data_IF_086552190418
#
_entry.id   IF_086552190418
#
_cell.length_a   1.000
_cell.length_b   1.000
_cell.length_c   1.000
_cell.angle_alpha   90.00
_cell.angle_beta   90.00
_cell.angle_gamma   90.00
#
_symmetry.space_group_name_H-M   'P 1'
#
loop_
_entity.id
_entity.type
_entity.pdbx_description
1 polymer ?
#
# COMPACT_ATOMS: atom_id res chain seq x y z
N UNK A 1 14.40 25.79 -10.01
CA UNK A 1 14.25 24.79 -8.77
C UNK A 1 12.99 23.33 -9.39
N UNK A 2 13.99 22.61 -10.20
CA UNK A 2 13.37 21.39 -10.68
C UNK A 2 12.52 20.64 -9.83
N UNK A 3 11.38 20.58 -9.13
CA UNK A 3 10.65 19.76 -8.41
C UNK A 3 10.66 17.93 -9.05
N UNK A 4 11.67 17.10 -8.50
CA UNK A 4 11.97 15.97 -8.63
C UNK A 4 10.47 15.55 -8.62
N UNK A 5 9.73 15.04 -9.88
CA UNK A 5 8.61 14.40 -10.13
C UNK A 5 8.32 13.24 -9.28
N UNK A 6 7.81 12.60 -8.38
CA UNK A 6 8.03 11.39 -7.66
C UNK A 6 7.48 10.35 -8.59
N UNK A 7 7.98 9.23 -8.23
CA UNK A 7 7.95 7.99 -8.73
C UNK A 7 6.81 7.33 -9.82
N UNK A 8 6.61 7.09 -11.18
CA UNK A 8 4.96 6.87 -11.53
C UNK A 8 4.51 5.94 -11.02
N UNK A 9 3.44 5.76 -9.86
CA UNK A 9 2.91 4.61 -9.50
C UNK A 9 3.24 3.02 -10.25
N UNK A 10 3.47 2.13 -9.96
CA UNK A 10 3.68 1.07 -10.64
C UNK A 10 2.01 0.80 -11.35
N UNK A 11 1.11 0.96 -10.85
CA UNK A 11 -0.14 0.47 -11.40
C UNK A 11 -0.79 1.68 -12.52
N UNK A 12 0.22 2.69 -12.64
CA UNK A 12 -0.56 3.49 -14.22
C UNK A 12 1.42 2.93 -15.09
N UNK A 13 1.64 2.09 -14.71
CA UNK A 13 2.84 1.89 -15.66
C UNK A 13 3.21 0.54 -15.62
N UNK A 14 2.07 -0.43 -15.22
CA UNK A 14 2.33 -2.10 -15.05
C UNK A 14 3.64 -2.88 -15.87
N UNK A 15 4.32 -3.64 -15.20
CA UNK A 15 5.29 -4.34 -15.61
C UNK A 15 5.18 -5.58 -17.21
N UNK A 16 3.85 -5.45 -17.35
CA UNK A 16 3.27 -6.26 -18.36
C UNK A 16 3.59 -5.02 -19.79
N UNK A 17 4.03 -3.73 -19.70
CA UNK A 17 4.32 -3.36 -20.65
C UNK A 17 5.89 -2.97 -21.32
N UNK A 18 5.92 -3.44 -22.66
CA UNK A 18 7.55 -3.45 -23.06
C UNK A 18 8.11 -2.07 -22.48
N UNK A 19 9.72 -2.02 -22.65
CA UNK A 19 10.66 -1.03 -22.30
C UNK A 19 9.58 0.08 -23.16
N UNK A 20 9.34 0.42 -24.42
CA UNK A 20 9.08 1.00 -25.45
C UNK A 20 7.55 1.97 -25.06
N UNK A 21 6.76 1.10 -24.45
CA UNK A 21 5.35 0.96 -24.16
C UNK A 21 5.24 2.35 -22.43
N UNK A 22 6.06 1.54 -21.64
CA UNK A 22 6.56 2.44 -20.47
C UNK A 22 7.31 3.97 -20.81
N UNK A 23 8.06 3.52 -21.90
CA UNK A 23 8.61 4.75 -22.46
C UNK A 23 7.35 5.92 -22.32
N UNK A 24 6.45 5.39 -23.73
CA UNK A 24 5.70 5.81 -24.25
C UNK A 24 4.18 6.86 -22.60
N UNK A 25 4.18 5.64 -22.09
CA UNK A 25 3.17 6.03 -20.74
C UNK A 25 3.90 6.76 -20.26
N UNK A 26 4.84 6.94 -19.34
CA UNK A 26 5.56 8.14 -18.71
C UNK A 26 5.58 9.15 -19.50
N UNK A 27 6.06 9.44 -20.41
CA UNK A 27 5.85 10.80 -21.54
C UNK A 27 4.89 11.36 -21.07
N UNK A 28 3.60 10.68 -21.70
CA UNK A 28 2.33 10.97 -21.51
C UNK A 28 1.72 11.50 -20.14
N UNK A 29 2.11 10.63 -18.95
CA UNK A 29 1.69 10.60 -18.14
C UNK A 29 2.58 12.52 -16.97
N UNK A 30 3.41 12.29 -17.42
CA UNK A 30 4.37 13.33 -16.90
C UNK A 30 3.93 14.86 -17.93
N UNK A 31 3.45 14.83 -19.34
CA UNK A 31 2.99 15.80 -20.14
C UNK A 31 1.35 16.48 -19.89
N UNK A 32 0.62 15.40 -19.24
CA UNK A 32 -0.83 15.34 -19.09
C UNK A 32 -0.40 16.14 -17.63
N UNK A 33 0.20 15.70 -17.02
CA UNK A 33 0.67 16.34 -15.17
C UNK A 33 1.13 18.16 -15.32
N UNK A 34 1.94 18.63 -16.24
CA UNK A 34 2.54 19.26 -16.54
C UNK A 34 1.60 20.59 -16.86
N UNK A 35 1.00 19.89 -17.78
CA UNK A 35 -0.53 20.69 -18.94
C UNK A 35 -1.62 20.90 -17.70
N UNK A 36 -2.06 20.41 -16.73
CA UNK A 36 -2.93 19.96 -15.74
C UNK A 36 -2.74 21.29 -15.14
N UNK A 37 -1.77 21.21 -14.47
CA UNK A 37 -0.83 22.71 -13.83
C UNK A 37 -0.90 24.02 -14.61
N UNK A 38 -0.81 24.02 -15.55
CA UNK A 38 -1.32 25.18 -16.67
C UNK A 38 -2.56 25.48 -16.71
N UNK A 39 -3.82 24.50 -15.91
CA UNK A 39 -4.88 25.09 -16.14
C UNK A 39 -5.55 24.15 -17.78
N UNK A 40 -4.64 23.35 -18.48
CA UNK A 40 -4.57 22.87 -19.54
C UNK A 40 -5.00 21.33 -19.69
N UNK A 41 -6.29 21.05 -19.66
CA UNK A 41 -6.59 19.36 -19.63
C UNK A 41 -5.90 18.60 -20.87
N UNK A 42 -4.92 17.71 -20.78
CA UNK A 42 -4.56 16.91 -21.70
C UNK A 42 -5.15 15.37 -21.69
N UNK A 43 -5.92 14.92 -22.74
CA UNK A 43 -6.03 13.92 -23.11
C UNK A 43 -4.87 12.89 -23.71
N UNK A 44 -4.27 11.43 -22.95
CA UNK A 44 -3.07 11.26 -23.45
C UNK A 44 -3.03 10.11 -24.84
N UNK A 45 -2.41 9.85 -25.67
CA UNK A 45 -2.24 9.30 -26.89
C UNK A 45 -2.61 7.80 -25.76
N UNK A 46 -3.24 7.18 -26.91
CA UNK A 46 -2.88 5.00 -26.47
C UNK A 46 -2.16 4.88 -26.42
N UNK A 47 -1.39 4.17 -26.15
CA UNK A 47 -0.41 3.16 -26.18
C UNK A 47 -0.89 1.79 -26.87
N UNK A 48 -0.54 1.31 -28.17
CA UNK A 48 -0.75 0.58 -29.67
C UNK A 48 -0.66 -0.95 -28.84
N UNK A 49 -1.43 -1.62 -28.39
CA UNK A 49 -1.06 -3.10 -28.12
C UNK A 49 -1.77 -3.15 -26.78
N UNK A 50 -1.76 -1.99 -26.30
CA UNK A 50 -2.22 -2.26 -24.82
C UNK A 50 -3.76 -2.50 -24.49
N UNK A 51 -4.06 -3.71 -24.42
CA UNK A 51 -5.74 -4.17 -23.88
C UNK A 51 -6.18 -3.58 -23.00
N UNK A 52 -7.44 -2.53 -22.94
CA UNK A 52 -7.75 -1.63 -21.88
C UNK A 52 -8.84 -2.70 -20.92
N UNK A 53 -9.22 -2.10 -19.86
CA UNK A 53 -9.55 -3.15 -18.60
C UNK A 53 -10.74 -2.31 -17.93
N UNK A 54 -11.85 -2.95 -17.81
CA UNK A 54 -13.15 -1.98 -17.30
C UNK A 54 -12.38 -1.67 -16.05
N UNK A 55 -13.61 -1.15 -15.53
CA UNK A 55 -12.92 -0.98 -14.00
C UNK A 55 -13.79 -2.04 -12.86
N UNK A 56 -13.20 -2.85 -11.74
CA UNK A 56 -14.14 -3.66 -11.18
C UNK A 56 -15.35 -3.30 -10.42
N UNK A 57 -15.53 -1.61 -10.15
CA UNK A 57 -16.28 -1.22 -9.98
C UNK A 57 -17.56 -1.23 -10.59
N UNK A 58 -17.51 -1.32 -11.73
CA UNK A 58 -18.45 -1.55 -12.64
C UNK A 58 -19.45 -2.62 -12.20
N UNK A 59 -18.53 -3.39 -12.31
CA UNK A 59 -19.59 -5.03 -11.77
C UNK A 59 -19.70 -4.98 -10.72
N UNK A 60 -19.38 -4.51 -9.29
CA UNK A 60 -20.11 -4.12 -8.35
C UNK A 60 -21.32 -3.17 -8.37
N UNK A 61 -21.03 -2.22 -8.54
CA UNK A 61 -22.52 -1.02 -8.94
C UNK A 61 -23.47 -1.80 -9.47
N UNK A 62 -23.31 -2.75 -10.37
CA UNK A 62 -24.13 -3.39 -11.00
C UNK A 62 -24.96 -4.49 -10.15
N UNK A 63 -23.86 -5.40 -9.25
CA UNK A 63 -24.92 -5.99 -8.15
C UNK A 63 -25.21 -5.03 -7.30
N UNK A 64 -24.64 -3.84 -6.45
CA UNK A 64 -25.62 -3.27 -5.58
C UNK A 64 -26.81 -3.00 -5.98
N UNK A 65 -27.22 -2.57 -7.38
CA UNK A 65 -28.45 -1.79 -7.92
C UNK A 65 -29.39 -2.86 -8.58
N UNK A 66 -28.88 -4.09 -8.48
CA UNK A 66 -29.12 -5.40 -9.44
C UNK A 66 -29.33 -5.20 -10.62
N UNK A 67 -28.42 -4.57 -11.67
CA UNK A 67 -28.59 -4.38 -12.83
C UNK A 67 -28.15 -5.50 -13.18
N UNK A 68 -28.47 -5.31 -14.69
CA UNK A 68 -28.18 -6.26 -15.68
C UNK A 68 -26.86 -5.88 -16.85
N UNK A 69 -26.16 -6.97 -16.91
CA UNK A 69 -25.02 -5.86 -18.09
C UNK A 69 -24.71 -4.93 -18.97
N UNK A 70 -26.52 -5.50 -19.75
CA UNK A 70 -26.53 -4.64 -20.81
C UNK A 70 -26.97 -3.23 -20.22
N UNK A 71 -27.57 -2.60 -19.68
CA UNK A 71 -28.17 -2.07 -19.01
C UNK A 71 -27.11 -0.50 -19.16
N UNK A 72 -27.59 0.83 -19.59
CA UNK A 72 -26.33 1.47 -19.56
C UNK A 72 -26.80 2.64 -18.27
N UNK A 73 -25.27 2.44 -17.79
CA UNK A 73 -24.95 3.88 -16.46
C UNK A 73 -25.33 5.40 -16.75
N UNK A 74 -26.22 5.44 -16.63
CA UNK A 74 -25.89 6.95 -17.18
C UNK A 74 -26.20 7.65 -15.44
N UNK A 75 -25.77 9.45 -15.39
CA UNK A 75 -25.98 9.93 -14.05
C UNK A 75 -27.46 10.03 -13.69
N UNK A 76 -28.48 10.26 -15.09
CA UNK A 76 -29.54 10.24 -14.58
C UNK A 76 -29.63 8.58 -14.42
N UNK A 77 -29.90 7.96 -14.25
CA UNK A 77 -30.31 6.45 -13.39
C UNK A 77 -29.66 6.26 -12.44
N UNK A 78 -28.16 6.71 -12.36
CA UNK A 78 -27.77 6.15 -10.37
C UNK A 78 -28.32 7.71 -10.08
N UNK A 79 -28.58 8.63 -10.17
CA UNK A 79 -29.24 9.35 -9.11
C UNK A 79 -30.45 9.04 -8.86
N UNK A 80 -31.32 8.55 -9.42
CA UNK A 80 -32.76 7.81 -9.44
C UNK A 80 -32.53 6.53 -7.85
N UNK A 81 -31.46 5.67 -8.86
CA UNK A 81 -31.18 4.49 -7.94
C UNK A 81 -30.67 4.62 -6.90
N UNK A 82 -29.97 5.62 -6.72
CA UNK A 82 -28.83 6.04 -5.36
C UNK A 82 -29.84 7.04 -4.36
N UNK A 83 -30.85 7.66 -5.17
CA UNK A 83 -31.45 8.57 -4.55
C UNK A 83 -30.60 9.89 -3.99
N UNK A 84 -29.52 10.22 -4.54
CA UNK A 84 -28.68 11.17 -4.71
C UNK A 84 -28.92 12.05 -5.69
N UNK A 85 -28.70 13.43 -5.89
CA UNK A 85 -29.00 14.76 -6.37
C UNK A 85 -28.30 14.50 -7.48
N UNK A 86 -28.28 14.97 -9.29
CA UNK A 86 -27.23 14.47 -10.05
C UNK A 86 -25.86 15.77 -10.17
N UNK A 87 -25.88 16.75 -9.51
CA UNK A 87 -25.03 17.38 -9.22
C UNK A 87 -24.25 16.86 -8.36
N UNK A 88 -23.96 16.39 -7.23
CA UNK A 88 -23.29 15.87 -6.62
C UNK A 88 -22.73 14.38 -7.24
N UNK A 89 -23.25 13.67 -7.70
CA UNK A 89 -22.78 12.84 -8.96
C UNK A 89 -21.82 13.26 -9.81
N UNK A 90 -22.40 14.51 -10.24
CA UNK A 90 -20.80 15.09 -11.11
C UNK A 90 -19.84 15.60 -10.67
N UNK A 91 -20.17 16.21 -9.44
CA UNK A 91 -19.10 16.56 -8.04
C UNK A 91 -18.10 14.97 -8.81
N UNK A 92 -18.68 14.47 -8.18
CA UNK A 92 -17.77 13.13 -7.91
C UNK A 92 -16.77 13.00 -9.42
N UNK A 93 -17.79 12.71 -10.43
CA UNK A 93 -17.21 12.59 -11.60
C UNK A 93 -16.01 13.11 -11.89
N UNK A 94 -16.35 14.57 -11.76
CA UNK A 94 -15.09 15.68 -12.56
C UNK A 94 -14.06 15.90 -11.51
N UNK A 95 -14.17 15.21 -9.84
CA UNK A 95 -13.16 14.31 -9.10
C UNK A 95 -12.44 13.51 -9.52
N UNK A 96 -12.74 13.06 -10.23
CA UNK A 96 -12.02 11.68 -10.85
C UNK A 96 -11.62 12.28 -12.17
N UNK A 97 -12.28 13.09 -13.07
CA UNK A 97 -11.71 13.31 -14.26
C UNK A 97 -10.10 14.25 -13.86
N UNK A 98 -10.36 15.37 -12.58
CA UNK A 98 -9.38 15.65 -11.86
C UNK A 98 -8.30 14.75 -11.95
N UNK A 99 -8.13 13.90 -11.31
CA UNK A 99 -7.39 12.65 -10.66
C UNK A 99 -6.77 12.25 -12.21
N UNK A 100 -7.31 12.26 -13.40
CA UNK A 100 -6.82 11.68 -14.21
C UNK A 100 -5.49 12.17 -14.97
N UNK A 101 -5.99 13.43 -14.82
CA UNK A 101 -5.07 14.77 -15.19
C UNK A 101 -3.85 15.24 -14.23
N UNK A 102 -4.29 15.22 -12.81
CA UNK A 102 -3.27 15.70 -11.88
C UNK A 102 -2.39 14.40 -11.21
N UNK A 103 -3.00 13.06 -11.40
CA UNK A 103 -2.22 11.95 -10.70
C UNK A 103 -2.22 11.29 -11.51
N UNK A 104 -2.85 11.26 -12.55
CA UNK A 104 -2.83 10.29 -14.03
C UNK A 104 -3.64 8.93 -14.09
N UNK A 105 -3.52 8.28 -14.98
CA UNK A 105 -4.61 6.82 -14.95
C UNK A 105 -3.83 5.35 -15.71
N UNK A 106 -4.16 4.06 -15.13
CA UNK A 106 -3.92 2.97 -16.24
C UNK A 106 -3.04 3.49 -17.53
N UNK A 107 -2.51 3.02 -18.74
CA UNK A 107 -2.79 2.77 -20.06
C UNK A 107 -4.36 2.88 -20.42
N UNK A 108 -4.27 3.48 -21.84
CA UNK A 108 -5.95 3.79 -22.67
C UNK A 108 -6.76 3.74 -22.00
N UNK A 109 -7.02 4.33 -20.75
CA UNK A 109 -8.09 5.22 -19.69
C UNK A 109 -8.13 6.69 -20.55
N UNK A 110 -9.44 6.90 -20.50
CA UNK A 110 -10.19 8.07 -20.33
C UNK A 110 -10.82 9.04 -19.36
N UNK A 111 -10.41 10.19 -19.17
CA UNK A 111 -11.26 11.03 -18.04
C UNK A 111 -12.75 10.51 -17.63
N UNK A 112 -13.52 10.12 -18.51
CA UNK A 112 -14.75 9.86 -18.45
C UNK A 112 -14.83 8.61 -17.80
N UNK A 113 -13.95 7.99 -18.11
CA UNK A 113 -13.79 6.17 -17.84
C UNK A 113 -13.55 6.54 -16.11
N UNK A 114 -12.56 7.13 -16.06
CA UNK A 114 -11.93 7.43 -14.68
C UNK A 114 -12.85 7.66 -13.54
N UNK A 115 -13.74 9.51 -14.18
CA UNK A 115 -14.60 9.63 -13.76
C UNK A 115 -15.52 8.60 -12.94
N UNK A 116 -16.56 7.83 -14.00
CA UNK A 116 -17.25 6.98 -13.55
C UNK A 116 -16.66 5.63 -12.97
N UNK A 117 -15.81 5.61 -13.10
CA UNK A 117 -14.66 4.18 -12.14
C UNK A 117 -14.92 4.87 -10.50
N UNK A 118 -14.51 5.71 -9.98
CA UNK A 118 -14.70 6.80 -9.02
C UNK A 118 -16.43 6.87 -8.57
N UNK A 119 -17.15 7.51 -9.28
CA UNK A 119 -18.67 7.36 -8.96
C UNK A 119 -19.34 6.13 -8.55
N UNK A 120 -18.99 5.50 -9.12
CA UNK A 120 -19.06 3.70 -9.12
C UNK A 120 -18.54 3.04 -7.64
N UNK A 121 -17.23 3.23 -7.50
CA UNK A 121 -16.60 3.29 -6.44
C UNK A 121 -17.18 4.16 -4.92
N UNK A 122 -17.61 5.02 -5.52
CA UNK A 122 -18.34 5.98 -4.38
C UNK A 122 -19.70 5.59 -3.77
N UNK A 123 -20.69 5.41 -4.88
CA UNK A 123 -22.08 4.88 -4.55
C UNK A 123 -22.25 3.22 -4.31
N UNK A 124 -21.27 2.03 -4.45
CA UNK A 124 -20.33 1.02 -4.31
C UNK A 124 -20.01 0.77 -2.93
N UNK A 125 -20.10 1.58 -2.11
CA UNK A 125 -19.35 1.66 -0.80
C UNK A 125 -17.55 1.38 -0.75
N UNK A 126 -17.08 1.85 -2.04
CA UNK A 126 -15.65 1.34 -1.58
C UNK A 126 -14.72 2.17 -1.69
N UNK A 127 -13.40 2.48 -1.72
CA UNK A 127 -12.56 3.54 -1.06
C UNK A 127 -12.73 5.10 -1.63
N UNK A 128 -13.42 5.30 -2.63
CA UNK A 128 -14.41 6.86 -3.02
C UNK A 128 -15.49 7.32 -1.99
N UNK A 129 -15.79 6.19 -1.66
CA UNK A 129 -17.65 6.51 -0.62
C UNK A 129 -16.56 6.96 0.84
N UNK A 130 -15.48 6.80 1.01
CA UNK A 130 -14.62 7.19 2.13
C UNK A 130 -14.05 8.71 1.81
N UNK A 131 -13.65 8.82 0.98
CA UNK A 131 -12.78 9.79 0.43
C UNK A 131 -13.86 11.33 -0.06
N UNK A 132 -15.08 11.34 -1.24
CA UNK A 132 -16.26 11.84 -1.27
C UNK A 132 -17.33 11.46 0.07
N UNK A 133 -17.27 10.97 0.92
CA UNK A 133 -18.25 11.18 1.84
C UNK A 133 -19.37 12.15 2.08
N UNK A 134 -18.45 13.46 1.80
CA UNK A 134 -19.35 15.04 2.45
C UNK A 134 -19.93 15.14 0.77
N UNK A 135 -19.83 14.83 -0.24
CA UNK A 135 -20.26 15.06 -1.44
C UNK A 135 -21.62 13.67 -1.30
N UNK A 136 -21.40 12.87 -1.01
CA UNK A 136 -22.45 12.29 -0.80
C UNK A 136 -23.30 12.28 0.75
N UNK A 137 -22.95 12.74 1.40
CA UNK A 137 -23.68 13.28 2.34
C UNK A 137 -24.59 14.30 2.71
N UNK A 138 -23.82 15.30 1.44
CA UNK A 138 -24.53 16.77 1.43
C UNK A 138 -26.10 16.44 -0.07
N UNK A 139 -25.34 15.35 -0.90
CA UNK A 139 -25.81 14.90 -2.07
C UNK A 139 -27.27 13.91 -2.21
N UNK A 140 -27.16 13.41 -0.99
CA UNK A 140 -27.93 11.68 -1.13
C UNK A 140 -28.68 12.14 0.02
N UNK A 141 -30.00 11.56 0.04
CA UNK A 141 -30.82 11.08 1.07
C UNK A 141 -30.55 10.59 2.64
N UNK A 142 -30.38 10.54 3.00
CA UNK A 142 -29.95 10.55 4.52
C UNK A 142 -30.07 8.54 4.91
N UNK A 143 -31.23 8.44 4.04
CA UNK A 143 -31.56 6.85 4.16
C UNK A 143 -31.14 6.24 2.75
N UNK A 144 -30.41 6.56 2.08
CA UNK A 144 -30.21 6.10 0.83
C UNK A 144 -29.25 4.71 1.03
N UNK A 145 -29.16 3.94 0.02
CA UNK A 145 -28.50 3.01 -0.61
C UNK A 145 -26.91 3.26 -0.37
N UNK A 146 -26.67 3.80 -0.83
CA UNK A 146 -25.21 4.65 -1.01
C UNK A 146 -24.92 5.21 -0.07
N UNK A 147 -25.79 5.91 0.64
CA UNK A 147 -25.33 6.76 2.00
C UNK A 147 -24.76 6.07 2.82
N UNK A 148 -25.53 4.99 3.30
CA UNK A 148 -25.66 3.57 4.26
C UNK A 148 -24.13 2.83 3.99
N UNK A 149 -23.88 2.52 2.68
CA UNK A 149 -22.83 1.78 2.14
C UNK A 149 -21.48 3.21 3.19
N UNK A 150 -21.71 4.06 2.53
CA UNK A 150 -20.22 5.09 2.89
C UNK A 150 -20.09 5.57 3.98
N UNK A 151 -20.96 5.10 5.14
CA UNK A 151 -20.46 4.85 6.69
C UNK A 151 -19.61 4.06 6.59
N UNK A 152 -19.44 2.55 6.16
CA UNK A 152 -18.80 1.61 6.64
C UNK A 152 -18.08 0.72 5.40
N UNK A 153 -16.94 2.16 4.79
CA UNK A 153 -16.25 1.60 3.77
C UNK A 153 -15.37 0.73 3.68
N UNK A 154 -14.86 0.28 5.28
CA UNK A 154 -13.77 -0.36 5.13
C UNK A 154 -14.43 -2.29 5.09
N UNK A 155 -15.37 -2.51 5.19
CA UNK A 155 -15.61 -3.58 4.97
C UNK A 155 -15.84 -3.90 3.41
N UNK A 156 -15.88 -3.02 2.96
CA UNK A 156 -16.70 -3.18 1.36
C UNK A 156 -15.01 -3.00 0.59
N UNK A 157 -13.93 -2.55 1.17
CA UNK A 157 -12.56 -2.48 0.67
C UNK A 157 -11.44 -3.64 0.81
N UNK A 158 -11.76 -4.72 -0.06
CA UNK A 158 -10.41 -5.93 -0.06
C UNK A 158 -9.05 -5.07 -0.09
N UNK A 159 -8.57 -4.05 0.71
CA UNK A 159 -6.78 -4.14 0.67
C UNK A 159 -6.49 -5.76 0.67
N UNK A 160 -6.18 -6.44 -0.26
CA UNK A 160 -5.52 -7.54 0.19
C UNK A 160 -4.04 -6.75 0.97
N UNK A 161 -4.26 -7.53 2.41
CA UNK A 161 -3.01 -6.96 2.75
C UNK A 161 -1.64 -7.45 1.49
N UNK A 162 -1.27 -6.62 1.12
CA UNK A 162 0.14 -7.32 0.30
C UNK A 162 1.23 -7.01 0.92
N UNK A 163 1.55 -8.52 1.52
CA UNK A 163 3.35 -8.93 2.47
C UNK A 163 4.42 -8.00 1.51
N UNK A 164 4.67 -6.72 2.61
CA UNK A 164 5.60 -5.96 1.52
C UNK A 164 6.73 -6.25 2.22
N UNK A 165 7.07 -7.69 0.96
CA UNK A 165 8.34 -8.09 0.91
C UNK A 165 9.22 -8.58 1.94
N UNK A 166 9.66 -9.90 1.95
CA UNK A 166 10.64 -10.45 2.99
C UNK A 166 9.95 -11.98 3.30
N UNK A 167 11.22 -12.82 3.01
CA UNK A 167 10.67 -14.56 3.17
C UNK A 167 10.19 -14.43 4.51
N UNK A 168 8.85 -15.38 4.56
CA UNK A 168 8.21 -15.60 5.51
C UNK A 168 8.92 -16.69 6.66
N UNK A 169 8.99 -16.12 8.09
CA UNK A 169 9.75 -16.38 8.96
C UNK A 169 8.75 -18.00 9.15
N UNK A 170 9.44 -19.32 9.58
CA UNK A 170 9.09 -20.73 9.81
C UNK A 170 8.45 -20.62 10.93
N UNK A 171 9.34 -19.47 11.67
CA UNK A 171 9.04 -19.33 13.00
C UNK A 171 8.44 -18.11 13.96
N UNK A 172 7.75 -18.41 14.85
CA UNK A 172 7.25 -17.17 15.69
C UNK A 172 7.87 -16.98 17.12
N UNK A 173 8.62 -15.86 17.63
CA UNK A 173 9.09 -15.51 18.91
C UNK A 173 7.79 -15.14 19.73
N UNK A 174 8.01 -16.49 20.76
CA UNK A 174 6.73 -16.45 21.88
C UNK A 174 7.28 -14.83 22.84
N UNK A 175 7.91 -15.14 23.38
CA UNK A 175 8.48 -14.60 24.51
C UNK A 175 9.90 -14.41 24.67
N UNK A 176 10.57 -13.13 25.42
CA UNK A 176 12.04 -12.91 25.63
C UNK A 176 11.90 -12.95 26.90
N UNK A 177 13.08 -13.48 27.32
CA UNK A 177 13.78 -13.37 28.96
C UNK A 177 15.27 -13.14 28.63
N UNK A 178 15.63 -12.58 30.72
CA UNK A 178 16.95 -12.38 30.72
C UNK A 178 18.10 -13.62 30.15
N UNK A 179 19.39 -13.31 29.43
CA UNK A 179 19.77 -14.61 29.12
C UNK A 179 20.62 -15.13 30.47
N UNK A 180 20.65 -16.52 31.05
CA UNK A 180 21.29 -16.99 32.23
C UNK A 180 22.52 -17.28 31.38
N UNK A 181 23.01 -17.36 30.26
CA UNK A 181 24.23 -17.29 29.64
C UNK A 181 25.72 -16.25 29.69
N UNK A 182 26.62 -16.74 30.10
CA UNK A 182 27.61 -15.57 30.24
C UNK A 182 27.85 -14.70 28.83
N UNK A 183 28.20 -13.42 29.13
CA UNK A 183 27.68 -12.38 27.66
C UNK A 183 26.90 -12.16 27.06
N UNK A 184 25.77 -12.72 27.51
CA UNK A 184 24.45 -12.90 26.27
C UNK A 184 23.19 -11.63 27.15
N UNK A 185 22.82 -10.87 26.53
CA UNK A 185 21.99 -10.01 27.19
C UNK A 185 19.83 -10.86 26.85
N UNK A 186 19.31 -11.21 25.89
CA UNK A 186 18.52 -11.96 26.01
C UNK A 186 18.12 -13.34 25.44
N UNK A 187 17.32 -14.16 26.00
CA UNK A 187 17.42 -15.86 25.52
C UNK A 187 15.66 -15.34 24.83
N UNK A 188 15.52 -15.24 23.48
CA UNK A 188 14.20 -15.06 22.89
C UNK A 188 13.92 -17.10 22.65
N UNK A 189 12.52 -17.28 23.18
CA UNK A 189 11.56 -18.52 22.97
C UNK A 189 11.31 -18.83 21.46
N UNK A 190 10.88 -19.30 20.63
CA UNK A 190 11.00 -19.57 19.03
C UNK A 190 10.01 -21.13 19.08
N UNK A 191 8.46 -20.59 18.57
CA UNK A 191 8.02 -22.17 17.86
C UNK A 191 8.00 -22.03 16.23
N UNK A 192 8.35 -23.34 15.88
CA UNK A 192 7.85 -24.06 14.78
C UNK A 192 6.34 -23.78 14.47
N UNK A 193 6.65 -23.10 13.42
CA UNK A 193 4.83 -22.99 12.94
C UNK A 193 4.37 -24.58 12.43
N UNK A 194 5.35 -25.58 11.55
CA UNK A 194 4.76 -26.72 11.05
C UNK A 194 4.80 -27.76 12.54
N UNK A 195 6.04 -27.68 12.57
CA UNK A 195 6.28 -28.83 14.05
C UNK A 195 6.17 -28.78 15.04
N UNK A 196 5.44 -27.42 15.70
CA UNK A 196 4.82 -26.87 17.29
C UNK A 196 6.38 -26.85 17.99
N UNK A 197 7.57 -27.30 17.50
CA UNK A 197 8.30 -27.53 18.86
C UNK A 197 8.90 -26.29 18.80
N UNK A 198 9.65 -26.13 20.20
CA UNK A 198 10.19 -24.73 20.65
C UNK A 198 11.41 -25.00 20.96
N UNK A 199 12.17 -23.98 20.86
CA UNK A 199 13.74 -23.79 21.26
C UNK A 199 13.76 -22.66 21.59
N UNK A 200 15.01 -22.21 22.14
CA UNK A 200 15.85 -20.79 22.33
C UNK A 200 16.80 -20.68 22.05
N UNK A 201 17.01 -19.13 21.99
CA UNK A 201 18.40 -18.51 21.15
C UNK A 201 18.38 -17.29 22.08
N UNK A 202 19.89 -17.38 22.39
CA UNK A 202 20.56 -16.20 23.19
C UNK A 202 21.22 -14.92 22.48
N UNK A 203 20.79 -14.14 22.48
CA UNK A 203 21.65 -12.80 21.58
C UNK A 203 21.92 -11.78 22.38
N UNK A 204 22.67 -10.80 21.53
CA UNK A 204 23.40 -9.58 21.75
C UNK A 204 24.03 -9.87 23.05
N UNK A 205 25.50 -9.31 22.51
CA UNK A 205 26.50 -9.20 23.78
C UNK A 205 26.34 -8.03 25.15
N UNK A 206 25.97 -8.36 26.42
CA UNK A 206 26.19 -7.76 27.02
C UNK A 206 27.36 -6.59 27.70
N UNK A 207 28.30 -6.89 27.19
CA UNK A 207 29.50 -6.31 27.64
C UNK A 207 29.36 -5.20 26.82
N UNK A 208 28.60 -4.82 25.42
CA UNK A 208 28.47 -3.81 24.61
C UNK A 208 27.55 -3.16 24.55
N UNK A 209 27.42 -1.91 24.05
CA UNK A 209 26.42 -0.75 23.78
C UNK A 209 25.72 -1.25 22.58
N UNK A 210 24.68 -1.10 22.63
CA UNK A 210 23.82 -1.41 20.89
C UNK A 210 22.80 0.04 20.59
N UNK A 211 22.41 0.01 19.22
CA UNK A 211 21.87 1.26 18.53
C UNK A 211 20.37 1.54 19.66
N UNK A 212 19.90 0.64 19.60
CA UNK A 212 18.75 0.43 20.38
C UNK A 212 17.61 -0.82 20.83
N UNK A 213 17.46 -1.12 22.00
CA UNK A 213 16.93 -2.02 22.64
C UNK A 213 15.30 -1.89 22.32
N UNK A 214 14.91 -2.81 20.97
CA UNK A 214 13.26 -2.86 21.02
C UNK A 214 12.64 -4.29 21.41
N UNK A 215 13.11 -4.72 21.74
CA UNK A 215 12.73 -6.25 22.90
C UNK A 215 11.30 -5.33 23.63
N UNK A 216 10.70 -6.29 23.89
CA UNK A 216 9.51 -5.80 24.85
C UNK A 216 10.03 -5.64 26.03
N UNK A 217 10.50 -6.34 26.65
CA UNK A 217 11.51 -6.13 27.84
C UNK A 217 12.27 -5.20 28.56
N UNK A 218 12.95 -4.58 27.57
CA UNK A 218 13.74 -2.93 27.30
C UNK A 218 15.06 -3.26 28.28
N UNK A 219 15.32 -4.29 29.27
CA UNK A 219 15.85 -4.58 30.15
C UNK A 219 17.43 -3.73 29.64
N UNK A 220 17.84 -3.76 28.82
CA UNK A 220 19.50 -3.11 28.25
C UNK A 220 19.05 -1.71 27.90
N UNK A 221 18.19 -1.03 28.02
CA UNK A 221 17.97 0.34 27.41
C UNK A 221 18.76 1.78 27.78
N UNK A 222 19.54 1.49 28.85
CA UNK A 222 20.58 1.98 29.34
C UNK A 222 22.26 2.28 28.49
N UNK A 223 22.00 0.91 27.77
CA UNK A 223 23.29 0.87 27.17
C UNK A 223 22.87 1.19 25.13
N UNK A 224 21.45 2.08 25.12
CA UNK A 224 21.21 2.02 23.82
C UNK A 224 21.96 3.49 23.96
N UNK A 225 23.17 3.65 22.39
CA UNK A 225 23.71 4.84 22.09
C UNK A 225 23.48 5.50 21.06
N UNK A 226 22.42 4.97 19.93
CA UNK A 226 21.71 6.43 19.15
C UNK A 226 21.90 6.80 18.32
N UNK A 227 23.54 6.54 17.93
CA UNK A 227 24.17 6.92 17.04
C UNK A 227 23.66 6.00 15.48
N UNK A 228 22.74 6.62 14.57
CA UNK A 228 22.68 6.03 13.20
C UNK A 228 23.81 5.56 12.38
N UNK A 229 24.95 6.56 12.54
CA UNK A 229 26.45 5.84 11.49
C UNK A 229 26.76 4.26 12.24
N UNK A 230 26.98 4.52 13.62
CA UNK A 230 27.28 3.37 14.33
C UNK A 230 26.60 1.94 13.36
N UNK A 231 25.17 2.28 13.71
CA UNK A 231 24.30 1.19 13.19
C UNK A 231 24.54 1.06 11.87
N UNK A 232 24.74 1.89 10.96
CA UNK A 232 25.09 1.46 9.72
C UNK A 232 26.28 1.07 8.93
N UNK A 233 27.49 1.34 10.08
CA UNK A 233 28.35 0.52 10.22
C UNK A 233 28.74 -0.71 10.79
N UNK A 234 27.93 -1.40 11.35
CA UNK A 234 27.31 -2.38 12.37
C UNK A 234 26.69 -3.30 10.91
N UNK A 235 25.82 -2.61 10.46
CA UNK A 235 25.13 -3.78 9.28
C UNK A 235 25.92 -3.90 8.02
N UNK A 236 26.86 -2.62 7.91
CA UNK A 236 27.70 -2.85 6.24
C UNK A 236 28.93 -4.17 6.74
N UNK A 237 29.70 -3.98 8.14
CA UNK A 237 30.35 -4.96 8.63
C UNK A 237 29.87 -6.37 8.58
N UNK A 238 28.42 -6.39 8.96
CA UNK A 238 28.53 -8.06 9.31
C UNK A 238 27.42 -8.27 8.21
N UNK A 239 26.48 -7.77 7.70
CA UNK A 239 25.99 -8.24 6.21
C UNK A 239 25.70 -7.33 4.67
N UNK A 240 27.40 -6.86 4.75
CA UNK A 240 27.90 -6.13 3.76
C UNK A 240 26.83 -4.96 2.98
N UNK A 241 25.56 -4.38 3.85
CA UNK A 241 24.81 -3.66 3.40
C UNK A 241 24.36 -2.55 4.32
N UNK A 242 24.26 -1.16 4.35
CA UNK A 242 24.36 -0.18 5.59
C UNK A 242 22.77 -0.13 5.50
N UNK A 243 22.40 -0.91 4.91
CA UNK A 243 20.35 -0.99 5.30
C UNK A 243 19.86 -1.69 6.15
N UNK A 244 19.51 -1.55 7.13
CA UNK A 244 18.76 -2.78 8.02
C UNK A 244 17.89 -3.39 7.48
N UNK A 245 16.96 -2.83 7.02
CA UNK A 245 16.05 -3.84 6.15
C UNK A 245 16.53 -4.92 5.27
N UNK A 246 17.33 -4.66 4.46
CA UNK A 246 17.83 -5.63 3.32
C UNK A 246 19.23 -6.48 4.13
N UNK A 247 19.81 -5.98 5.12
CA UNK A 247 20.57 -6.61 5.88
C UNK A 247 19.86 -7.81 6.71
N UNK A 248 18.61 -7.48 7.37
CA UNK A 248 17.70 -7.97 8.23
C UNK A 248 17.34 -9.55 6.80
N UNK A 249 16.79 -8.76 5.96
CA UNK A 249 16.31 -9.39 4.79
C UNK A 249 17.35 -10.83 4.37
N UNK A 250 18.46 -10.24 4.04
CA UNK A 250 19.96 -11.08 3.83
C UNK A 250 19.61 -12.41 4.78
N UNK A 251 20.00 -12.04 5.74
CA UNK A 251 20.37 -13.23 6.80
C UNK A 251 18.77 -13.81 7.07
N UNK A 252 17.74 -13.10 6.82
CA UNK A 252 16.43 -14.28 6.64
C UNK A 252 16.04 -15.51 5.82
N UNK A 253 16.91 -15.26 4.91
CA UNK A 253 17.33 -15.57 3.45
C UNK A 253 18.13 -17.00 3.42
N UNK A 254 19.55 -16.73 4.15
CA UNK A 254 20.91 -16.99 4.42
C UNK A 254 20.39 -18.64 5.86
N UNK A 255 19.00 -17.84 6.77
CA UNK A 255 18.54 -19.35 7.18
C UNK A 255 17.21 -19.73 6.88
N UNK A 256 17.33 -20.03 5.90
CA UNK A 256 16.06 -20.36 5.78
C UNK A 256 14.58 -20.38 5.78
N UNK A 257 15.18 -19.15 6.65
CA UNK A 257 13.03 -18.44 7.38
C UNK A 257 13.04 -18.81 8.67
N UNK A 258 14.27 -19.48 9.31
CA UNK A 258 14.61 -19.52 10.96
C UNK A 258 15.35 -18.96 11.64
N UNK A 259 14.80 -18.18 12.93
CA UNK A 259 15.03 -17.53 13.71
C UNK A 259 16.84 -17.79 13.99
N UNK A 260 18.42 -16.91 14.08
CA UNK A 260 19.25 -17.07 14.96
C UNK A 260 19.56 -15.85 15.55
N UNK A 261 20.52 -15.52 16.42
CA UNK A 261 20.95 -14.65 17.10
C UNK A 261 21.25 -13.29 16.48
N UNK A 262 21.73 -13.60 14.98
CA UNK A 262 22.21 -12.49 14.28
C UNK A 262 20.99 -11.37 14.11
N UNK A 263 19.78 -12.45 13.23
CA UNK A 263 18.75 -12.05 12.96
C UNK A 263 18.06 -11.20 14.38
N UNK A 264 18.10 -12.00 15.55
CA UNK A 264 17.59 -11.16 16.46
C UNK A 264 18.29 -10.13 17.14
N UNK A 265 19.80 -10.23 16.69
CA UNK A 265 20.32 -8.96 17.30
C UNK A 265 19.87 -7.65 16.28
N UNK A 266 20.30 -7.89 14.86
CA UNK A 266 19.56 -6.78 14.09
C UNK A 266 18.24 -6.20 14.13
N UNK A 267 17.17 -7.35 14.24
CA UNK A 267 15.80 -6.75 14.86
C UNK A 267 15.70 -6.03 16.07
N UNK A 268 16.14 -6.32 17.04
CA UNK A 268 16.22 -5.88 18.30
C UNK A 268 16.91 -4.90 19.11
N UNK A 269 18.34 -4.89 18.61
CA UNK A 269 19.31 -4.25 19.24
C UNK A 269 19.98 -3.43 18.33
N UNK A 270 20.28 -3.63 16.64
CA UNK A 270 20.73 -2.93 16.45
C UNK A 270 19.56 -1.96 15.01
#
# INVERSE_FOLDING_TARGET
MYSKMANVPQHYVPKSLTKNMRKKQKKELKRSRKMYKKGKYYTRKKVKGYKSRKSSWDSRIRKVYKLSDKERLSISKLAKLSKCKKSALNKIVKKGMGAYYSSGSRPNQTPHSWGYARLYSALAGGPAAKVDYHILKEGCNAKSKSLKMAKKPKQNATRKKVQLGGAKMKERILRFERSPVKFKKYRAFVRNYKTGKIRHLDFGDNRYQQYKDRTPLKLYKFKNHGDRRRMRNYFNRHSGTPNRKKAIEKERKKSHGFYNAKILSHEFLW
#
